data_IF_953633661903
#
_entry.id   IF_953633661903
#
_cell.length_a   1.000
_cell.length_b   1.000
_cell.length_c   1.000
_cell.angle_alpha   90.00
_cell.angle_beta   90.00
_cell.angle_gamma   90.00
#
_symmetry.space_group_name_H-M   'P 1'
#
loop_
_entity.id
_entity.type
_entity.pdbx_description
1 polymer ?
#
# COMPACT_ATOMS: atom_id res chain seq x y z
N UNK A 1 54.06 -31.66 -35.93
CA UNK A 1 53.75 -33.84 -36.20
C UNK A 1 52.56 -33.47 -36.11
N UNK A 2 51.57 -34.19 -36.67
CA UNK A 2 50.55 -34.91 -36.51
C UNK A 2 50.33 -36.28 -35.85
N UNK A 3 49.51 -36.70 -34.70
CA UNK A 3 49.72 -37.21 -33.70
C UNK A 3 47.91 -38.13 -34.23
N UNK A 4 48.23 -39.65 -34.65
CA UNK A 4 47.11 -40.62 -34.90
C UNK A 4 46.52 -40.90 -33.13
N UNK A 5 45.21 -40.65 -33.22
CA UNK A 5 44.70 -41.28 -31.84
C UNK A 5 43.51 -41.88 -31.73
N UNK A 6 43.18 -42.87 -31.50
CA UNK A 6 41.63 -43.78 -31.64
C UNK A 6 40.91 -43.06 -30.35
N UNK A 7 39.92 -42.96 -30.17
CA UNK A 7 39.28 -42.49 -29.16
C UNK A 7 37.39 -43.26 -29.29
N UNK A 8 37.04 -43.43 -28.03
CA UNK A 8 35.82 -44.30 -27.86
C UNK A 8 34.89 -43.32 -27.38
N UNK A 9 33.63 -43.13 -27.89
CA UNK A 9 32.79 -42.10 -27.89
C UNK A 9 31.23 -42.83 -27.73
N UNK A 10 30.49 -42.63 -26.91
CA UNK A 10 29.22 -42.82 -26.99
C UNK A 10 28.28 -42.50 -28.01
N UNK A 11 27.36 -43.26 -28.55
CA UNK A 11 26.61 -42.40 -30.04
C UNK A 11 25.83 -41.04 -29.36
N UNK A 12 25.64 -40.70 -28.33
CA UNK A 12 25.12 -39.84 -27.27
C UNK A 12 26.21 -38.30 -27.49
N UNK A 13 27.13 -38.89 -27.74
CA UNK A 13 28.05 -38.06 -27.62
C UNK A 13 28.51 -37.48 -28.98
N UNK A 14 28.38 -38.99 -29.27
CA UNK A 14 28.57 -38.55 -31.34
C UNK A 14 27.40 -37.60 -32.22
N UNK A 15 26.37 -37.61 -31.49
CA UNK A 15 25.28 -37.02 -32.17
C UNK A 15 25.18 -35.90 -31.38
N UNK A 16 26.22 -34.87 -30.13
CA UNK A 16 26.58 -33.94 -29.99
C UNK A 16 27.17 -32.96 -30.78
N UNK A 17 28.67 -33.70 -31.42
CA UNK A 17 29.56 -33.61 -32.36
C UNK A 17 29.01 -33.23 -33.99
N UNK A 18 27.26 -33.70 -33.82
CA UNK A 18 26.91 -33.56 -35.57
C UNK A 18 26.89 -31.82 -35.89
N UNK A 19 26.82 -30.58 -35.40
CA UNK A 19 26.50 -29.17 -35.68
C UNK A 19 28.14 -29.61 -36.15
N UNK A 20 29.20 -29.49 -35.16
CA UNK A 20 30.15 -29.51 -36.15
C UNK A 20 30.66 -30.24 -37.16
N UNK A 21 30.21 -31.91 -37.29
CA UNK A 21 30.51 -32.85 -38.13
C UNK A 21 30.03 -32.21 -39.49
N UNK A 22 28.70 -31.18 -39.87
CA UNK A 22 28.36 -30.90 -40.74
C UNK A 22 29.05 -29.51 -40.95
N UNK A 23 29.67 -28.63 -40.57
CA UNK A 23 30.06 -27.63 -40.69
C UNK A 23 31.54 -28.03 -41.16
N UNK A 24 31.80 -28.92 -41.03
CA UNK A 24 33.50 -29.62 -41.57
C UNK A 24 33.13 -31.01 -42.57
N UNK A 25 31.79 -31.02 -43.33
CA UNK A 25 31.83 -31.58 -44.50
C UNK A 25 31.70 -33.42 -43.80
N UNK A 26 31.53 -33.55 -42.64
CA UNK A 26 31.77 -34.68 -41.92
C UNK A 26 33.28 -35.30 -41.72
N UNK A 27 33.96 -34.06 -41.74
CA UNK A 27 35.49 -34.24 -40.80
C UNK A 27 35.36 -34.68 -39.71
N UNK A 28 35.53 -35.96 -39.05
CA UNK A 28 35.04 -35.65 -37.13
C UNK A 28 36.98 -35.18 -37.05
N UNK A 29 37.59 -35.36 -37.52
CA UNK A 29 39.70 -35.05 -36.86
C UNK A 29 39.11 -33.12 -37.09
N UNK A 30 38.68 -32.73 -37.87
CA UNK A 30 38.29 -31.11 -37.77
C UNK A 30 37.37 -30.75 -36.57
N UNK A 31 36.17 -31.80 -36.56
CA UNK A 31 34.84 -31.33 -35.75
C UNK A 31 35.71 -31.89 -34.49
N UNK A 32 36.78 -32.56 -34.17
CA UNK A 32 37.16 -32.37 -32.64
C UNK A 32 38.39 -31.48 -31.91
N UNK A 33 39.02 -30.93 -33.39
CA UNK A 33 39.95 -29.80 -33.21
C UNK A 33 38.95 -28.43 -32.59
N UNK A 34 37.78 -28.29 -34.01
CA UNK A 34 37.35 -27.26 -33.30
C UNK A 34 36.52 -27.07 -31.96
N UNK A 35 35.89 -28.25 -31.57
CA UNK A 35 35.84 -28.08 -29.96
C UNK A 35 36.95 -28.27 -28.66
N UNK A 36 38.26 -28.72 -29.35
CA UNK A 36 39.49 -28.78 -28.24
C UNK A 36 39.46 -27.18 -28.57
N UNK A 37 39.28 -26.33 -29.28
CA UNK A 37 39.49 -24.80 -29.46
C UNK A 37 38.44 -23.97 -28.74
N UNK A 38 37.38 -24.52 -29.20
CA UNK A 38 36.04 -24.05 -28.16
C UNK A 38 36.36 -23.91 -26.34
N UNK A 39 36.60 -24.93 -26.11
CA UNK A 39 36.95 -25.51 -25.08
C UNK A 39 38.70 -25.15 -24.47
N UNK A 40 39.40 -24.83 -25.14
CA UNK A 40 40.54 -24.11 -24.92
C UNK A 40 40.26 -22.31 -24.78
N UNK A 41 39.37 -22.02 -25.35
CA UNK A 41 38.88 -20.47 -25.34
C UNK A 41 38.15 -20.44 -24.01
N UNK A 42 37.08 -21.46 -23.74
CA UNK A 42 36.42 -21.23 -22.69
C UNK A 42 37.62 -21.39 -21.34
N UNK A 43 38.23 -22.12 -21.35
CA UNK A 43 38.95 -22.20 -20.17
C UNK A 43 40.22 -21.41 -19.89
N UNK A 44 40.59 -21.03 -20.62
CA UNK A 44 41.42 -19.64 -21.10
C UNK A 44 40.40 -18.20 -20.10
N UNK A 45 39.72 -18.38 -19.56
CA UNK A 45 38.77 -17.19 -19.19
C UNK A 45 38.05 -17.95 -17.46
N UNK A 46 38.15 -19.33 -17.35
CA UNK A 46 37.98 -19.44 -16.35
C UNK A 46 38.53 -20.81 -15.66
N UNK A 47 38.02 -21.09 -14.37
CA UNK A 47 39.28 -21.69 -13.82
C UNK A 47 38.73 -23.36 -13.39
N UNK A 48 37.95 -23.76 -14.26
CA UNK A 48 37.43 -25.43 -14.29
C UNK A 48 36.70 -25.42 -15.68
N UNK A 49 36.58 -26.73 -16.13
CA UNK A 49 35.55 -27.13 -16.91
C UNK A 49 33.98 -27.19 -16.47
N UNK A 50 33.74 -27.30 -15.56
CA UNK A 50 32.22 -27.14 -15.07
C UNK A 50 32.10 -25.31 -14.74
N UNK A 51 33.00 -24.70 -14.88
CA UNK A 51 32.33 -22.92 -15.08
C UNK A 51 32.44 -22.78 -16.14
N UNK A 52 33.15 -23.17 -17.10
CA UNK A 52 33.37 -23.05 -18.43
C UNK A 52 32.08 -23.71 -19.19
N UNK A 53 31.58 -24.69 -18.80
CA UNK A 53 30.69 -25.53 -19.30
C UNK A 53 29.20 -24.52 -18.88
N UNK A 54 29.39 -23.93 -17.68
CA UNK A 54 28.02 -23.20 -16.58
C UNK A 54 27.91 -21.58 -17.94
N UNK A 55 29.39 -21.35 -18.06
CA UNK A 55 29.17 -19.92 -18.97
C UNK A 55 28.79 -19.95 -20.16
N UNK A 56 29.69 -21.17 -21.32
CA UNK A 56 28.73 -21.02 -22.52
C UNK A 56 27.20 -21.90 -22.36
N UNK A 57 26.42 -22.03 -21.27
CA UNK A 57 25.70 -22.19 -21.15
C UNK A 57 24.24 -20.92 -20.60
N UNK A 58 25.34 -20.15 -19.96
CA UNK A 58 24.51 -18.72 -19.82
C UNK A 58 24.52 -17.90 -21.09
N UNK A 59 25.53 -17.79 -21.29
CA UNK A 59 25.70 -17.07 -23.09
C UNK A 59 24.75 -16.92 -23.61
N UNK A 60 23.60 -17.44 -23.80
CA UNK A 60 21.99 -17.14 -24.85
C UNK A 60 21.28 -16.14 -24.00
N UNK A 61 21.59 -15.91 -22.71
CA UNK A 61 20.78 -15.65 -22.41
C UNK A 61 20.97 -14.08 -21.84
N UNK A 62 22.33 -13.69 -22.34
CA UNK A 62 22.92 -12.53 -22.06
C UNK A 62 23.43 -11.79 -23.59
N UNK A 63 23.25 -12.49 -24.89
CA UNK A 63 22.90 -12.35 -25.76
C UNK A 63 21.61 -11.54 -26.41
N UNK A 64 20.52 -12.06 -26.08
CA UNK A 64 18.98 -12.33 -26.06
C UNK A 64 19.15 -11.02 -26.10
N UNK A 65 19.43 -10.50 -24.28
CA UNK A 65 19.16 -9.31 -23.73
C UNK A 65 19.67 -8.03 -24.23
N UNK A 66 21.23 -8.15 -24.93
CA UNK A 66 21.88 -7.12 -25.01
C UNK A 66 21.24 -7.16 -26.70
N UNK A 67 20.40 -7.84 -27.36
CA UNK A 67 19.75 -7.55 -28.92
C UNK A 67 18.12 -7.13 -28.79
N UNK A 68 17.74 -7.11 -27.78
CA UNK A 68 16.43 -6.57 -27.12
C UNK A 68 16.48 -4.91 -26.34
N UNK A 69 18.00 -4.83 -26.07
CA UNK A 69 18.41 -3.50 -25.70
C UNK A 69 18.79 -2.17 -27.13
N UNK A 70 19.34 -3.69 -28.19
CA UNK A 70 19.49 -2.91 -29.41
C UNK A 70 18.54 -2.64 -30.18
N UNK A 71 16.97 -3.20 -30.10
CA UNK A 71 16.31 -3.44 -30.78
C UNK A 71 15.39 -2.46 -30.55
N UNK A 72 15.82 -1.99 -29.19
CA UNK A 72 14.85 -1.07 -28.36
C UNK A 72 13.59 -1.22 -27.58
N UNK A 73 13.29 -2.85 -27.64
CA UNK A 73 12.79 -3.33 -26.75
C UNK A 73 12.29 -3.30 -24.64
N UNK A 74 14.33 -3.19 -24.67
CA UNK A 74 14.30 -3.05 -23.52
C UNK A 74 14.99 -1.88 -23.23
N UNK A 75 15.17 -1.36 -22.02
CA UNK A 75 16.34 -0.13 -21.77
C UNK A 75 16.93 -0.15 -20.73
N UNK A 76 18.11 -0.34 -20.68
CA UNK A 76 18.95 0.42 -19.28
C UNK A 76 18.47 1.06 -18.39
N UNK A 77 18.14 1.08 -17.12
CA UNK A 77 18.14 1.88 -16.25
C UNK A 77 18.99 2.19 -15.35
N UNK A 78 19.48 3.11 -14.70
CA UNK A 78 20.34 2.84 -13.34
C UNK A 78 19.86 2.56 -12.05
N UNK A 79 20.42 1.68 -11.52
CA UNK A 79 19.62 1.51 -10.30
C UNK A 79 19.09 2.05 -9.44
N UNK A 80 20.15 3.72 -9.09
CA UNK A 80 19.12 4.30 -8.03
C UNK A 80 18.13 4.72 -8.44
N UNK A 81 17.64 5.21 -9.73
CA UNK A 81 16.68 5.44 -10.50
C UNK A 81 15.61 4.63 -10.67
N UNK A 82 15.59 3.28 -10.77
CA UNK A 82 14.67 3.02 -10.62
C UNK A 82 14.26 2.36 -9.10
N UNK A 83 15.29 2.51 -8.10
CA UNK A 83 14.66 2.45 -6.99
C UNK A 83 14.04 3.54 -6.51
N UNK A 84 14.61 4.78 -6.85
CA UNK A 84 13.35 6.02 -6.91
C UNK A 84 12.65 6.00 -7.73
N UNK A 85 12.01 5.47 -8.86
CA UNK A 85 10.22 5.15 -9.24
C UNK A 85 9.60 4.50 -7.97
N UNK A 86 10.34 3.03 -7.89
CA UNK A 86 9.37 2.15 -6.72
C UNK A 86 9.20 3.21 -5.80
N UNK A 87 10.20 3.52 -4.97
CA UNK A 87 9.76 4.47 -3.74
C UNK A 87 8.41 5.46 -4.18
N UNK A 88 8.69 6.06 -5.43
CA UNK A 88 7.57 7.06 -5.63
C UNK A 88 6.19 6.55 -6.16
N UNK A 89 6.15 5.47 -6.41
CA UNK A 89 5.09 4.68 -7.03
C UNK A 89 4.44 4.04 -5.91
N UNK A 90 5.26 3.43 -4.92
CA UNK A 90 4.49 3.43 -3.60
C UNK A 90 3.24 3.60 -3.40
N UNK A 91 2.36 2.71 -2.94
CA UNK A 91 0.69 2.74 -2.73
C UNK A 91 -0.31 3.41 -4.06
N UNK A 92 0.08 3.42 -5.22
CA UNK A 92 -0.57 3.42 -6.53
C UNK A 92 -0.22 1.72 -7.29
N UNK A 93 -1.89 1.86 -7.16
CA UNK A 93 -1.90 0.13 -7.68
C UNK A 93 -1.54 0.19 -8.83
N UNK A 94 -0.97 -0.38 -9.75
CA UNK A 94 -0.18 -1.28 -11.27
C UNK A 94 -1.31 -1.24 -12.00
N UNK A 95 -1.65 -0.92 -13.52
CA UNK A 95 -2.94 -1.06 -14.19
C UNK A 95 -2.67 -2.75 -14.63
N UNK A 96 -3.80 -3.27 -14.76
CA UNK A 96 -4.15 -4.81 -14.81
C UNK A 96 -3.46 -4.89 -16.67
N UNK A 97 -3.41 -4.06 -17.37
CA UNK A 97 -2.73 -4.04 -18.79
C UNK A 97 -1.24 -4.32 -18.25
N UNK A 98 -0.55 -3.82 -17.97
CA UNK A 98 0.84 -3.57 -17.10
C UNK A 98 1.20 -5.17 -16.48
N UNK A 99 0.54 -5.57 -15.75
CA UNK A 99 0.21 -7.06 -14.90
C UNK A 99 0.40 -8.01 -16.01
N UNK A 100 -0.65 -8.08 -17.00
CA UNK A 100 -0.42 -9.35 -17.65
C UNK A 100 0.57 -9.24 -19.05
N UNK A 101 1.29 -7.88 -19.27
CA UNK A 101 2.29 -8.07 -20.29
C UNK A 101 3.08 -8.07 -19.36
N UNK A 102 3.97 -8.10 -18.06
CA UNK A 102 4.76 -8.32 -16.98
C UNK A 102 4.42 -10.47 -16.63
N UNK A 103 3.77 -10.31 -17.14
CA UNK A 103 2.78 -12.15 -16.33
C UNK A 103 1.70 -12.42 -16.85
N UNK A 104 2.14 -13.07 -18.22
CA UNK A 104 1.06 -13.78 -19.27
C UNK A 104 0.70 -14.94 -18.23
N UNK A 105 -0.95 -14.65 -18.07
CA UNK A 105 -1.71 -15.23 -17.98
C UNK A 105 -2.00 -17.26 -18.52
N UNK A 106 -1.69 -16.82 -20.27
CA UNK A 106 -2.41 -18.11 -21.01
C UNK A 106 -0.96 -18.52 -20.70
N UNK A 107 0.50 -18.58 -19.97
CA UNK A 107 1.17 -19.03 -19.92
C UNK A 107 1.47 -19.60 -19.07
N UNK A 108 0.87 -19.47 -18.15
CA UNK A 108 0.79 -20.18 -16.65
C UNK A 108 -0.61 -21.05 -15.91
N UNK A 109 -0.47 -22.00 -16.27
CA UNK A 109 -1.53 -23.01 -15.99
C UNK A 109 -1.72 -23.43 -13.88
N UNK A 110 -0.19 -23.55 -13.53
CA UNK A 110 -0.45 -23.77 -12.06
C UNK A 110 0.39 -22.83 -11.11
N UNK A 111 0.45 -22.63 -10.01
CA UNK A 111 1.06 -22.02 -9.10
C UNK A 111 2.67 -22.50 -9.14
N UNK A 112 3.22 -23.58 -9.93
CA UNK A 112 4.32 -23.74 -9.76
C UNK A 112 5.23 -23.41 -10.97
N UNK A 113 4.13 -23.45 -11.55
CA UNK A 113 4.40 -22.65 -13.33
C UNK A 113 4.85 -20.86 -12.88
N UNK A 114 3.75 -20.45 -12.12
CA UNK A 114 4.20 -19.27 -11.78
C UNK A 114 5.21 -18.79 -11.18
N UNK A 115 5.75 -20.07 -10.11
CA UNK A 115 6.88 -19.47 -9.26
C UNK A 115 8.37 -19.62 -10.19
N UNK A 116 7.84 -20.96 -11.20
CA UNK A 116 9.27 -21.12 -11.97
C UNK A 116 9.49 -19.80 -13.07
N UNK A 117 8.44 -18.99 -13.86
CA UNK A 117 8.05 -18.01 -14.76
C UNK A 117 8.91 -17.21 -14.15
N UNK A 118 8.35 -16.49 -12.94
CA UNK A 118 8.79 -15.55 -12.33
C UNK A 118 10.35 -15.18 -11.78
N UNK A 119 11.12 -16.81 -11.24
CA UNK A 119 12.74 -16.72 -11.02
C UNK A 119 13.33 -16.57 -12.88
N UNK A 120 12.63 -17.26 -13.64
CA UNK A 120 13.42 -17.13 -15.20
C UNK A 120 13.22 -16.29 -15.45
N UNK A 121 12.22 -14.72 -15.16
CA UNK A 121 12.39 -13.80 -15.54
C UNK A 121 13.19 -12.97 -15.01
N UNK A 122 12.91 -12.98 -13.55
CA UNK A 122 13.97 -12.47 -12.86
C UNK A 122 15.28 -12.92 -13.11
N UNK A 123 15.84 -13.64 -13.71
CA UNK A 123 17.46 -14.34 -14.01
C UNK A 123 17.69 -13.65 -15.07
N UNK A 124 16.27 -13.96 -16.30
CA UNK A 124 16.83 -12.90 -17.39
C UNK A 124 17.23 -11.37 -17.58
N UNK A 125 16.39 -10.81 -16.88
CA UNK A 125 16.22 -9.34 -17.00
C UNK A 125 17.56 -8.51 -15.49
N UNK A 126 18.54 -9.67 -14.94
CA UNK A 126 19.20 -9.58 -13.72
C UNK A 126 19.07 -8.92 -12.88
N UNK A 127 17.86 -9.16 -12.40
CA UNK A 127 16.90 -9.11 -11.38
C UNK A 127 17.30 -9.72 -9.95
N UNK A 128 17.93 -9.16 -8.71
CA UNK A 128 18.25 -10.00 -7.79
C UNK A 128 17.38 -10.66 -7.03
N UNK A 129 15.71 -10.35 -7.30
CA UNK A 129 14.84 -10.79 -6.78
C UNK A 129 14.60 -12.15 -6.95
N UNK A 130 14.39 -12.99 -5.80
CA UNK A 130 13.62 -14.82 -5.49
C UNK A 130 12.31 -14.82 -5.23
N UNK A 131 11.81 -15.23 -6.09
CA UNK A 131 10.10 -15.97 -5.38
C UNK A 131 10.36 -17.27 -5.60
N UNK A 132 8.86 -17.31 -3.89
CA UNK A 132 8.98 -19.00 -3.79
C UNK A 132 7.21 -18.66 -3.42
N UNK A 133 6.91 -19.87 -3.52
CA UNK A 133 5.27 -20.00 -3.60
C UNK A 133 5.07 -21.10 -3.08
N UNK A 134 4.28 -21.12 -1.81
CA UNK A 134 3.57 -22.30 -1.06
C UNK A 134 2.26 -22.56 -0.83
N UNK A 135 1.83 -23.16 -1.31
CA UNK A 135 0.67 -23.52 -1.18
C UNK A 135 0.21 -25.22 -1.09
N UNK A 136 -0.85 -25.63 -0.45
CA UNK A 136 -1.59 -27.20 -0.50
C UNK A 136 -2.24 -27.55 -1.72
N UNK A 137 -2.66 -26.77 -2.56
CA UNK A 137 -2.82 -27.09 -4.20
C UNK A 137 -2.45 -26.46 -5.03
N UNK A 138 -1.64 -26.79 -6.03
CA UNK A 138 -0.91 -26.19 -7.06
C UNK A 138 -1.92 -25.38 -8.24
N UNK A 139 -2.94 -26.15 -7.93
CA UNK A 139 -3.95 -25.83 -9.43
C UNK A 139 -4.88 -24.97 -9.09
N UNK A 140 -5.59 -25.36 -8.14
CA UNK A 140 -6.72 -24.04 -7.08
C UNK A 140 -6.94 -23.91 -5.95
N UNK A 141 -5.63 -23.13 -5.41
CA UNK A 141 -5.07 -23.12 -3.75
C UNK A 141 -6.66 -22.32 -3.05
N UNK A 142 -6.65 -22.86 -1.96
CA UNK A 142 -7.42 -21.94 -1.19
C UNK A 142 -6.58 -20.92 -0.49
N UNK A 143 -5.26 -21.17 -0.16
CA UNK A 143 -4.26 -20.32 0.40
C UNK A 143 -3.04 -20.55 -0.17
N UNK A 144 -2.13 -19.46 0.13
CA UNK A 144 -0.95 -19.75 -0.91
C UNK A 144 -0.05 -18.75 -0.10
N UNK A 145 1.03 -18.60 0.33
CA UNK A 145 2.27 -17.93 1.00
C UNK A 145 3.28 -17.90 -0.36
N UNK A 146 3.08 -16.73 -0.47
CA UNK A 146 4.33 -15.91 -1.16
C UNK A 146 5.56 -14.98 -0.56
N UNK A 147 6.69 -15.73 -0.79
CA UNK A 147 7.97 -15.10 0.04
C UNK A 147 8.35 -14.10 -1.69
N UNK A 148 8.91 -13.72 -1.34
CA UNK A 148 9.85 -12.54 -1.69
C UNK A 148 11.29 -11.98 -1.16
N UNK A 149 12.48 -13.06 -1.65
CA UNK A 149 13.86 -12.58 -0.87
C UNK A 149 14.94 -11.73 -1.89
N UNK A 150 15.72 -11.50 -1.23
CA UNK A 150 17.00 -10.89 -2.01
C UNK A 150 16.12 -8.77 -2.36
N UNK A 151 17.07 -8.43 -3.19
CA UNK A 151 16.12 -7.02 -3.50
C UNK A 151 16.47 -5.87 -1.80
N UNK A 152 16.02 -4.57 -3.18
CA UNK A 152 15.62 -3.74 -1.79
C UNK A 152 13.84 -4.18 -1.19
N UNK A 153 13.48 -3.24 -0.66
CA UNK A 153 12.49 -3.13 0.30
C UNK A 153 11.41 -2.84 -0.99
N UNK A 154 11.85 -1.65 -1.80
CA UNK A 154 10.44 -1.32 -2.36
C UNK A 154 10.52 -2.11 -3.51
N UNK A 155 11.90 -2.42 -4.34
CA UNK A 155 11.60 -3.51 -5.75
C UNK A 155 10.97 -4.69 -4.95
N UNK A 156 11.33 -5.14 -3.84
CA UNK A 156 10.13 -6.38 -3.44
C UNK A 156 8.26 -5.58 -3.29
N UNK A 157 7.96 -4.61 -2.96
CA UNK A 157 6.99 -4.43 -3.00
C UNK A 157 5.94 -4.36 -4.33
N UNK A 158 6.96 -3.27 -5.18
CA UNK A 158 6.47 -3.10 -6.52
C UNK A 158 6.40 -4.77 -7.26
N UNK A 159 7.51 -5.54 -7.26
CA UNK A 159 7.27 -7.19 -7.70
C UNK A 159 5.97 -7.62 -6.68
N UNK A 160 6.04 -7.67 -5.48
CA UNK A 160 4.56 -8.33 -4.79
C UNK A 160 3.19 -7.70 -4.78
N UNK A 161 3.26 -6.26 -5.36
CA UNK A 161 1.64 -5.77 -6.01
C UNK A 161 1.49 -6.58 -7.39
N UNK A 162 2.24 -6.59 -8.25
CA UNK A 162 2.32 -7.41 -9.40
C UNK A 162 1.86 -8.74 -9.62
N UNK A 163 2.24 -9.92 -8.58
CA UNK A 163 2.38 -11.03 -8.22
C UNK A 163 0.73 -11.16 -7.12
N UNK A 164 0.45 -10.29 -6.66
CA UNK A 164 -0.81 -10.38 -6.00
C UNK A 164 -2.09 -9.80 -6.53
N UNK A 165 -2.06 -9.10 -7.78
CA UNK A 165 -2.77 -8.72 -8.55
C UNK A 165 -3.14 -9.46 -9.61
N UNK A 166 -2.03 -9.79 -10.11
CA UNK A 166 -2.28 -11.74 -10.84
C UNK A 166 -2.72 -12.58 -10.50
N UNK A 167 -2.34 -12.93 -9.16
CA UNK A 167 -3.49 -14.10 -8.18
C UNK A 167 -5.02 -13.51 -7.80
N UNK A 168 -4.98 -12.66 -7.35
CA UNK A 168 -6.76 -11.75 -7.18
C UNK A 168 -7.34 -12.57 -8.70
N UNK A 169 -6.80 -11.75 -9.84
CA UNK A 169 -7.00 -11.67 -10.98
C UNK A 169 -7.60 -13.33 -11.22
N UNK A 170 -6.59 -14.01 -11.37
CA UNK A 170 -6.51 -15.22 -12.02
C UNK A 170 -6.80 -16.63 -11.36
N UNK A 171 -6.27 -16.42 -9.84
CA UNK A 171 -6.60 -17.35 -8.44
C UNK A 171 -7.61 -17.10 -7.95
N UNK A 172 -7.83 -16.21 -7.73
CA UNK A 172 -9.42 -15.33 -7.15
C UNK A 172 -8.50 -15.28 -5.38
N UNK A 173 -7.18 -15.13 -4.88
CA UNK A 173 -6.88 -15.09 -3.86
C UNK A 173 -6.56 -13.56 -3.63
N UNK A 174 -7.21 -13.30 -1.95
CA UNK A 174 -6.93 -12.29 -1.84
C UNK A 174 -6.08 -11.96 -0.83
N UNK A 175 -4.86 -10.78 -0.51
CA UNK A 175 -4.00 -10.31 0.44
C UNK A 175 -4.82 -10.74 1.79
N UNK A 176 -4.07 -11.58 2.67
CA UNK A 176 -4.70 -11.33 4.35
C UNK A 176 -3.75 -10.57 5.32
N UNK A 177 -2.53 -11.18 4.98
CA UNK A 177 -1.40 -10.18 5.39
C UNK A 177 0.29 -10.36 4.80
N UNK A 178 0.34 -8.79 5.46
CA UNK A 178 1.89 -8.78 4.85
C UNK A 178 3.28 -8.33 5.93
N UNK A 179 4.10 -9.33 6.32
CA UNK A 179 5.19 -9.48 7.15
C UNK A 179 6.74 -8.76 5.92
N UNK A 180 7.06 -7.56 6.76
CA UNK A 180 7.95 -7.13 6.05
C UNK A 180 9.08 -7.14 6.48
N UNK A 181 10.21 -7.98 6.09
CA UNK A 181 11.58 -7.99 6.78
C UNK A 181 12.50 -7.65 6.26
N UNK A 182 14.10 -7.02 6.76
CA UNK A 182 14.91 -6.15 6.03
C UNK A 182 15.44 -7.31 5.00
N UNK A 183 15.59 -8.44 4.88
CA UNK A 183 15.92 -9.28 3.22
C UNK A 183 14.84 -10.24 2.82
N UNK A 184 13.72 -9.99 3.37
CA UNK A 184 12.03 -10.60 2.43
C UNK A 184 10.90 -10.02 2.66
N UNK A 185 10.48 -9.83 1.90
CA UNK A 185 8.71 -9.54 2.39
C UNK A 185 8.07 -11.15 1.68
N UNK A 186 7.29 -11.60 3.09
CA UNK A 186 6.44 -12.79 2.89
C UNK A 186 4.76 -11.89 2.70
N UNK A 187 3.78 -12.69 2.18
CA UNK A 187 2.60 -12.66 2.31
C UNK A 187 1.60 -13.51 1.73
N UNK A 188 0.77 -13.71 2.85
CA UNK A 188 -0.33 -14.66 3.20
C UNK A 188 -1.50 -14.00 2.28
N UNK A 189 -2.22 -15.26 1.41
CA UNK A 189 -3.12 -15.38 0.29
C UNK A 189 -4.66 -16.22 0.81
N UNK A 190 -5.37 -15.81 0.67
CA UNK A 190 -6.78 -16.20 1.14
C UNK A 190 -7.60 -16.61 -0.12
N UNK A 191 -8.26 -17.27 -0.31
CA UNK A 191 -9.43 -17.26 -1.70
C UNK A 191 -10.25 -16.42 -1.06
N UNK A 192 -10.82 -15.13 -1.92
CA UNK A 192 -11.97 -14.62 -1.66
C UNK A 192 -13.03 -14.76 -2.86
N UNK A 193 -13.90 -15.65 -3.26
CA UNK A 193 -15.02 -15.46 -3.64
C UNK A 193 -15.87 -14.51 -3.77
N UNK A 194 -15.98 -13.45 -2.89
CA UNK A 194 -17.50 -12.39 -2.32
C UNK A 194 -16.72 -11.36 -3.44
N UNK A 195 -15.78 -10.74 -4.30
CA UNK A 195 -15.49 -9.41 -4.75
C UNK A 195 -15.70 -10.12 -6.00
N UNK A 196 -16.10 -9.11 -7.40
CA UNK A 196 -16.07 -9.35 -8.38
C UNK A 196 -14.96 -9.39 -9.33
N UNK A 197 -14.85 -10.34 -10.38
CA UNK A 197 -13.19 -10.17 -10.79
C UNK A 197 -12.93 -8.74 -11.21
N UNK A 198 -13.62 -8.17 -11.41
CA UNK A 198 -12.99 -6.62 -12.11
C UNK A 198 -12.94 -5.44 -11.14
N UNK A 199 -13.62 -6.48 -9.86
CA UNK A 199 -13.11 -5.27 -8.41
C UNK A 199 -11.59 -5.85 -7.82
N UNK A 200 -11.18 -4.59 -8.00
CA UNK A 200 -9.60 -4.72 -6.90
C UNK A 200 -10.12 -4.85 -5.21
N UNK A 201 -9.54 -6.17 -5.19
CA UNK A 201 -9.73 -7.04 -3.74
C UNK A 201 -9.50 -6.29 -2.62
N UNK A 202 -9.86 -6.30 -1.18
CA UNK A 202 -9.85 -5.75 -0.28
C UNK A 202 -8.27 -5.45 -0.39
N UNK A 203 -7.70 -6.68 0.32
CA UNK A 203 -6.27 -6.59 0.71
C UNK A 203 -5.82 -6.55 -0.22
N UNK A 204 -5.69 -6.37 -1.41
CA UNK A 204 -4.21 -5.56 -2.19
C UNK A 204 -4.86 -3.94 -2.41
N UNK A 205 -5.78 -3.36 -1.78
CA UNK A 205 -6.26 -2.12 -1.73
C UNK A 205 -5.73 -1.52 -0.89
N UNK A 206 -5.98 -2.27 0.48
CA UNK A 206 -5.35 -1.90 1.88
C UNK A 206 -3.85 -2.59 2.36
N UNK A 207 -3.29 -3.15 1.20
CA UNK A 207 -1.82 -3.14 1.40
C UNK A 207 -0.64 -2.57 0.26
N UNK A 208 -0.98 -2.44 -1.04
CA UNK A 208 -0.80 -1.91 -2.07
C UNK A 208 -1.09 -0.65 -2.69
N UNK A 209 -3.04 -0.62 -2.22
CA UNK A 209 -3.42 0.28 -3.09
C UNK A 209 -3.75 1.84 -2.21
N UNK A 210 -3.24 1.98 -0.93
CA UNK A 210 -3.45 2.80 0.05
C UNK A 210 -3.83 4.35 -0.77
N UNK A 211 -2.75 4.79 -1.31
CA UNK A 211 -3.43 5.92 -2.12
C UNK A 211 -3.38 6.21 -2.90
N UNK A 212 -4.26 5.29 -3.87
CA UNK A 212 -4.45 4.66 -5.32
C UNK A 212 -6.29 5.66 -5.30
N UNK A 213 -6.72 5.88 -4.56
CA UNK A 213 -7.71 6.59 -4.94
C UNK A 213 -7.31 8.31 -5.18
N UNK A 214 -6.43 8.64 -4.22
CA UNK A 214 -5.95 9.69 -3.98
C UNK A 214 -4.72 10.21 -5.26
N UNK A 215 -4.14 9.36 -6.01
CA UNK A 215 -3.33 9.67 -6.94
C UNK A 215 -4.44 9.59 -8.05
N UNK A 216 -5.15 8.62 -8.21
CA UNK A 216 -6.36 9.04 -9.14
C UNK A 216 -7.13 10.22 -9.44
N UNK A 217 -7.51 10.61 -8.23
CA UNK A 217 -7.99 11.92 -7.95
C UNK A 217 -7.15 13.00 -8.55
N UNK A 218 -5.60 13.22 -8.08
CA UNK A 218 -4.50 14.26 -8.73
C UNK A 218 -4.58 13.96 -10.18
N UNK A 219 -4.31 12.60 -10.71
CA UNK A 219 -4.48 12.65 -11.84
C UNK A 219 -5.41 13.42 -12.28
N UNK A 220 -6.96 12.77 -12.69
CA UNK A 220 -7.86 13.32 -13.12
C UNK A 220 -8.53 14.54 -12.80
N UNK A 221 -8.25 15.62 -11.83
CA UNK A 221 -8.09 16.62 -11.36
C UNK A 221 -7.17 17.64 -11.08
N UNK A 222 -5.47 17.26 -12.08
CA UNK A 222 -4.66 17.81 -11.96
C UNK A 222 -4.61 19.21 -11.56
N UNK A 223 -5.43 19.94 -12.73
CA UNK A 223 -5.20 21.53 -12.52
C UNK A 223 -5.70 22.13 -11.65
N UNK A 224 -7.19 21.60 -11.14
CA UNK A 224 -7.87 21.90 -9.91
C UNK A 224 -7.33 21.71 -8.59
N UNK A 225 -6.29 20.40 -8.64
CA UNK A 225 -5.99 20.48 -7.24
C UNK A 225 -4.38 21.47 -7.35
N UNK A 226 -3.85 21.47 -8.45
CA UNK A 226 -2.72 21.90 -8.75
C UNK A 226 -3.21 23.62 -7.89
N UNK A 227 -3.91 24.03 -8.34
CA UNK A 227 -4.79 25.60 -8.43
C UNK A 227 -4.84 25.75 -6.80
N UNK A 228 -5.45 24.66 -6.15
CA UNK A 228 -5.79 24.53 -4.63
C UNK A 228 -5.01 24.78 -3.83
N UNK A 229 -3.90 24.00 -4.02
CA UNK A 229 -2.14 23.71 -3.01
C UNK A 229 -1.85 24.90 -3.75
N UNK A 230 -1.64 25.74 -4.84
CA UNK A 230 -0.77 27.09 -4.75
C UNK A 230 -1.59 28.06 -4.36
N UNK A 231 -3.45 27.88 -3.87
CA UNK A 231 -3.93 29.11 -3.24
C UNK A 231 -3.76 29.10 -1.83
N UNK A 232 -4.10 28.00 -1.30
CA UNK A 232 -4.01 27.75 0.16
C UNK A 232 -2.18 28.75 0.49
N UNK A 233 -1.18 27.99 -0.08
CA UNK A 233 0.60 28.50 -0.22
C UNK A 233 -0.07 29.86 0.05
N UNK A 234 -0.01 30.52 -0.82
CA UNK A 234 0.08 31.72 -0.79
C UNK A 234 -1.11 32.42 -0.01
N UNK A 235 -1.59 32.23 0.60
CA UNK A 235 -2.86 32.39 2.03
C UNK A 235 -2.09 32.21 3.00
N UNK A 236 -0.91 31.21 3.00
CA UNK A 236 -0.27 30.46 4.11
C UNK A 236 -1.51 29.52 4.80
N UNK A 237 -2.19 29.14 4.31
CA UNK A 237 -3.30 28.07 4.87
C UNK A 237 -4.46 29.17 6.03
N UNK A 238 -4.27 30.59 5.47
CA UNK A 238 -5.49 30.87 6.17
C UNK A 238 -7.04 30.84 5.48
N UNK A 239 -7.28 29.96 4.99
CA UNK A 239 -8.38 30.14 3.92
C UNK A 239 -9.11 28.65 4.89
N UNK A 240 -10.48 28.87 4.72
CA UNK A 240 -11.67 28.17 5.53
C UNK A 240 -12.49 27.64 4.30
N UNK A 241 -12.40 26.09 4.52
CA UNK A 241 -13.10 25.42 3.50
C UNK A 241 -14.79 25.49 3.82
N UNK A 242 -15.64 25.59 3.04
CA UNK A 242 -17.26 25.48 3.19
C UNK A 242 -17.99 25.03 1.89
N UNK A 243 -18.74 23.95 2.41
CA UNK A 243 -20.21 23.53 1.53
C UNK A 243 -20.80 24.94 0.95
N UNK A 244 -20.96 25.04 -0.21
CA UNK A 244 -21.51 26.13 -1.12
C UNK A 244 -22.93 26.47 -0.04
N UNK A 245 -23.42 25.35 0.09
CA UNK A 245 -24.69 25.80 1.19
C UNK A 245 -24.82 26.13 1.93
N UNK A 246 -23.35 25.74 3.06
CA UNK A 246 -23.63 26.29 4.60
C UNK A 246 -22.77 28.10 4.29
N UNK A 247 -22.01 27.85 3.45
CA UNK A 247 -21.65 29.31 2.93
C UNK A 247 -22.46 30.58 2.36
N UNK A 248 -23.73 30.24 1.90
CA UNK A 248 -25.24 30.98 1.57
C UNK A 248 -25.44 31.19 3.19
N UNK A 249 -25.67 29.45 3.54
CA UNK A 249 -26.79 30.13 5.12
C UNK A 249 -25.93 30.98 6.14
N UNK A 250 -24.60 30.88 6.07
CA UNK A 250 -23.71 31.96 6.79
C UNK A 250 -23.87 33.33 6.28
N UNK A 251 -23.74 33.30 4.78
CA UNK A 251 -23.91 35.04 4.53
C UNK A 251 -25.44 35.50 4.80
N UNK A 252 -26.52 34.88 4.74
CA UNK A 252 -27.70 35.02 5.10
C UNK A 252 -28.02 35.28 6.81
N UNK A 253 -26.53 35.26 7.26
CA UNK A 253 -26.95 35.74 9.37
C UNK A 253 -27.32 34.20 9.74
N UNK A 254 -27.39 33.25 9.05
CA UNK A 254 -27.51 32.22 9.64
C UNK A 254 -27.19 30.90 9.94
N UNK A 255 -27.21 30.40 10.91
CA UNK A 255 -26.01 29.07 11.35
C UNK A 255 -26.31 27.96 10.67
N UNK A 256 -25.79 27.41 9.41
CA UNK A 256 -26.29 26.36 9.25
C UNK A 256 -26.16 24.86 9.24
N UNK A 257 -26.85 23.64 9.15
CA UNK A 257 -26.60 22.79 10.21
C UNK A 257 -25.17 21.81 8.99
N UNK A 258 -24.55 21.09 10.02
CA UNK A 258 -23.21 20.32 9.61
C UNK A 258 -23.71 19.57 9.36
N UNK A 259 -24.44 18.62 10.12
CA UNK A 259 -24.82 16.83 10.19
C UNK A 259 -24.43 16.11 8.75
N UNK A 260 -24.92 16.96 8.17
CA UNK A 260 -25.22 16.15 6.06
C UNK A 260 -23.75 15.82 6.13
N UNK A 261 -22.90 16.99 6.17
CA UNK A 261 -21.68 16.46 5.59
C UNK A 261 -21.04 14.98 6.07
N UNK A 262 -20.94 15.12 7.59
CA UNK A 262 -20.15 13.86 8.09
C UNK A 262 -20.91 12.76 7.92
N UNK A 263 -22.65 13.07 7.88
CA UNK A 263 -23.44 11.57 7.13
C UNK A 263 -22.80 11.13 6.26
N UNK A 264 -23.00 12.14 5.24
CA UNK A 264 -21.96 11.76 3.96
C UNK A 264 -20.77 10.84 3.66
N UNK A 265 -20.06 11.26 4.42
CA UNK A 265 -18.57 11.07 5.09
C UNK A 265 -18.40 9.75 5.22
N UNK A 266 -19.76 9.20 6.38
CA UNK A 266 -19.42 8.26 7.61
C UNK A 266 -20.72 7.33 6.60
N UNK A 267 -21.04 7.52 5.63
CA UNK A 267 -22.37 6.72 4.93
C UNK A 267 -23.33 6.53 5.95
N UNK A 268 -23.71 6.87 7.59
CA UNK A 268 -24.41 6.59 8.32
C UNK A 268 -24.85 8.04 9.22
N UNK A 269 -26.33 7.83 9.72
CA UNK A 269 -26.38 8.89 10.09
C UNK A 269 -25.81 9.11 11.47
N UNK A 270 -26.07 10.71 11.92
CA UNK A 270 -24.91 11.17 13.15
C UNK A 270 -25.93 10.50 14.55
N UNK A 271 -27.18 10.65 14.68
CA UNK A 271 -27.94 10.14 15.81
C UNK A 271 -27.70 8.85 16.13
N UNK A 272 -27.35 7.74 14.96
CA UNK A 272 -26.55 6.44 15.12
C UNK A 272 -25.40 6.02 15.46
N UNK A 273 -24.40 6.85 15.14
CA UNK A 273 -23.04 6.89 15.56
C UNK A 273 -22.87 6.81 17.37
N UNK A 274 -21.72 5.77 17.65
CA UNK A 274 -21.44 6.17 19.08
C UNK A 274 -20.42 7.62 19.30
N UNK A 275 -20.38 7.86 20.69
CA UNK A 275 -19.80 8.98 20.38
C UNK A 275 -18.78 9.22 20.21
N UNK A 276 -17.71 8.45 20.54
CA UNK A 276 -16.52 8.19 20.28
C UNK A 276 -15.54 8.10 19.06
N UNK A 277 -17.02 7.44 18.35
CA UNK A 277 -16.80 7.11 16.59
C UNK A 277 -17.07 8.72 16.28
N UNK A 278 -17.76 9.04 15.99
CA UNK A 278 -18.11 10.60 16.06
C UNK A 278 -17.08 11.55 16.39
N UNK A 279 -16.47 11.85 17.34
CA UNK A 279 -15.98 13.01 17.67
C UNK A 279 -14.51 12.28 16.86
N UNK A 280 -13.93 11.21 16.60
CA UNK A 280 -12.60 10.71 15.87
C UNK A 280 -13.39 11.44 14.04
N UNK A 281 -14.30 11.01 13.78
CA UNK A 281 -14.61 11.88 12.39
C UNK A 281 -14.86 13.40 12.67
N UNK A 282 -15.46 13.66 13.63
CA UNK A 282 -15.37 15.19 13.70
C UNK A 282 -14.10 15.87 13.82
N UNK A 283 -13.15 15.44 14.06
CA UNK A 283 -11.79 16.15 14.34
C UNK A 283 -11.17 15.84 13.16
N UNK A 284 -11.48 15.08 12.39
CA UNK A 284 -10.55 14.53 10.97
C UNK A 284 -11.09 15.36 10.01
N UNK A 285 -12.79 15.87 10.07
CA UNK A 285 -13.43 16.87 9.00
C UNK A 285 -12.82 18.09 9.37
N UNK A 286 -13.35 18.48 10.51
CA UNK A 286 -12.94 19.93 10.98
C UNK A 286 -11.52 20.82 10.90
N UNK A 287 -10.42 19.47 11.35
CA UNK A 287 -9.36 19.97 10.57
C UNK A 287 -9.28 20.07 9.47
N UNK A 288 -9.34 19.61 8.42
CA UNK A 288 -9.32 19.63 7.13
C UNK A 288 -10.06 20.87 6.71
N UNK A 289 -11.15 21.68 7.08
CA UNK A 289 -11.79 23.06 7.11
C UNK A 289 -11.04 24.16 7.14
N UNK A 290 -9.92 23.88 8.30
CA UNK A 290 -9.39 25.34 8.65
C UNK A 290 -10.46 25.96 9.07
N UNK A 291 -11.75 25.53 9.53
CA UNK A 291 -12.84 26.20 10.10
C UNK A 291 -12.13 26.66 11.62
N UNK A 292 -11.06 25.63 12.45
CA UNK A 292 -10.91 25.73 13.39
C UNK A 292 -8.81 25.48 13.24
N UNK A 293 -8.52 25.92 14.26
CA UNK A 293 -6.92 25.24 14.50
C UNK A 293 -6.71 23.96 14.58
N UNK A 294 -6.87 23.58 15.67
CA UNK A 294 -7.29 22.08 16.13
C UNK A 294 -7.83 22.08 17.13
N UNK A 295 -8.07 20.53 17.38
CA UNK A 295 -9.30 19.91 17.78
C UNK A 295 -8.59 18.72 19.33
N UNK A 296 -8.64 18.95 20.48
CA UNK A 296 -8.48 18.17 21.62
C UNK A 296 -9.21 16.83 21.72
N UNK A 297 -9.51 15.59 22.15
CA UNK A 297 -10.40 14.72 22.38
C UNK A 297 -10.39 14.31 23.80
N UNK A 298 -10.57 14.36 24.91
CA UNK A 298 -10.62 13.44 25.79
C UNK A 298 -11.58 12.38 25.58
N UNK A 299 -11.21 10.86 25.73
CA UNK A 299 -11.96 10.09 25.87
C UNK A 299 -12.35 9.12 26.80
N UNK A 300 -11.65 9.77 28.23
CA UNK A 300 -11.85 9.04 29.26
C UNK A 300 -13.69 8.47 29.67
N UNK A 301 -14.06 7.61 30.24
CA UNK A 301 -15.42 6.94 29.96
C UNK A 301 -15.96 7.81 31.17
N UNK A 302 -16.86 8.63 30.67
CA UNK A 302 -17.59 9.53 31.94
C UNK A 302 -17.30 10.33 31.43
N UNK A 303 -15.85 11.23 31.18
CA UNK A 303 -15.80 12.49 31.41
C UNK A 303 -15.06 12.82 29.80
N UNK A 304 -16.02 12.54 29.07
CA UNK A 304 -15.28 12.57 27.51
C UNK A 304 -15.80 13.99 27.18
N UNK A 305 -15.12 14.49 26.16
CA UNK A 305 -14.57 16.03 25.56
C UNK A 305 -14.20 16.42 24.94
N UNK A 306 -14.67 17.71 24.31
CA UNK A 306 -13.61 17.97 23.52
C UNK A 306 -13.77 19.33 23.34
N UNK A 307 -12.30 19.56 22.98
CA UNK A 307 -11.99 21.46 23.08
C UNK A 307 -11.19 21.43 21.22
N UNK A 308 -12.32 22.91 21.32
CA UNK A 308 -11.86 23.11 20.04
C UNK A 308 -11.14 24.58 19.95
N UNK A 309 -9.79 24.78 19.48
CA UNK A 309 -8.81 26.09 18.93
C UNK A 309 -9.30 26.96 18.09
N UNK A 310 -9.50 27.95 18.14
CA UNK A 310 -9.83 29.18 17.32
C UNK A 310 -9.44 30.33 16.97
N UNK A 311 -8.85 30.76 15.99
CA UNK A 311 -7.62 32.20 15.68
C UNK A 311 -9.05 33.23 15.75
N UNK A 312 -10.22 33.18 15.83
CA UNK A 312 -11.31 34.27 15.75
C UNK A 312 -11.35 35.35 16.62
N UNK A 313 -11.77 36.40 16.34
CA UNK A 313 -11.61 37.26 17.02
C UNK A 313 -13.18 38.22 17.66
N UNK A 314 -13.92 37.77 16.27
CA UNK A 314 -15.51 38.55 16.25
C UNK A 314 -16.13 37.63 17.32
N UNK A 315 -16.93 38.67 18.66
CA UNK A 315 -17.87 36.84 19.64
C UNK A 315 -18.69 36.87 18.73
N UNK A 316 -19.55 37.35 18.01
CA UNK A 316 -20.94 36.71 16.59
C UNK A 316 -20.00 35.56 16.06
N UNK A 317 -18.88 35.57 15.55
CA UNK A 317 -18.58 34.43 15.14
C UNK A 317 -18.04 33.14 15.57
N UNK A 318 -17.61 33.80 17.03
CA UNK A 318 -17.50 32.47 17.68
C UNK A 318 -18.86 32.31 18.49
N UNK A 319 -20.34 32.70 18.62
CA UNK A 319 -20.96 32.11 18.97
C UNK A 319 -21.76 31.18 18.02
N UNK A 320 -21.76 31.98 16.53
CA UNK A 320 -22.29 31.15 15.51
C UNK A 320 -20.97 29.83 15.63
N UNK A 321 -19.57 29.55 15.52
CA UNK A 321 -19.30 28.33 15.69
C UNK A 321 -19.69 27.37 17.13
N UNK A 322 -19.97 27.98 17.90
CA UNK A 322 -20.31 27.33 19.50
C UNK A 322 -21.69 26.46 18.59
N UNK A 323 -22.71 27.43 18.27
CA UNK A 323 -23.90 26.96 17.80
C UNK A 323 -23.83 26.19 16.55
N UNK A 324 -22.88 26.10 15.50
CA UNK A 324 -22.79 25.07 14.58
C UNK A 324 -22.28 23.79 14.72
N UNK A 325 -21.16 23.89 16.03
CA UNK A 325 -20.79 22.55 16.45
C UNK A 325 -21.79 22.34 17.46
N UNK A 326 -22.73 22.69 17.99
CA UNK A 326 -23.33 22.22 18.96
C UNK A 326 -24.64 21.64 18.29
N UNK A 327 -25.45 21.69 17.15
CA UNK A 327 -26.01 20.93 16.59
C UNK A 327 -25.76 19.69 15.89
N UNK A 328 -24.11 19.23 15.98
CA UNK A 328 -23.90 18.15 15.43
C UNK A 328 -24.27 16.89 16.55
N UNK A 329 -23.19 17.71 17.84
CA UNK A 329 -23.57 16.87 19.17
C UNK A 329 -25.30 16.89 19.96
N UNK A 330 -26.08 17.69 19.24
CA UNK A 330 -27.24 17.67 19.84
C UNK A 330 -28.12 16.69 18.87
N UNK A 331 -27.13 16.45 17.39
CA UNK A 331 -28.40 15.30 16.99
C UNK A 331 -27.66 14.39 16.82
N UNK A 332 -27.18 13.78 17.54
CA UNK A 332 -26.37 12.57 18.28
C UNK A 332 -27.23 11.98 19.44
N UNK A 333 -27.50 13.02 20.20
CA UNK A 333 -28.01 13.00 21.20
C UNK A 333 -27.64 13.33 22.78
N UNK A 334 -25.84 12.81 22.75
CA UNK A 334 -25.35 12.97 24.22
C UNK A 334 -25.82 14.00 24.92
N UNK A 335 -25.98 13.80 26.15
CA UNK A 335 -26.34 15.16 27.01
C UNK A 335 -24.74 16.16 27.02
N UNK A 336 -24.39 17.37 26.89
CA UNK A 336 -23.41 18.12 27.22
C UNK A 336 -23.17 19.39 27.86
N UNK A 337 -22.78 19.80 28.66
CA UNK A 337 -22.22 21.25 28.29
C UNK A 337 -21.53 22.06 27.69
N UNK A 338 -21.29 23.25 27.17
CA UNK A 338 -20.65 23.81 26.34
C UNK A 338 -20.32 25.04 27.05
N UNK A 339 -18.88 25.44 26.92
CA UNK A 339 -18.15 26.72 27.84
C UNK A 339 -17.30 27.43 26.56
N UNK A 340 -17.18 28.91 26.55
CA UNK A 340 -16.41 29.15 25.60
C UNK A 340 -15.08 30.16 26.08
N UNK A 341 -14.33 30.30 25.67
CA UNK A 341 -13.00 31.13 26.84
C UNK A 341 -12.09 31.87 25.37
N UNK A 342 -12.20 32.67 25.11
CA UNK A 342 -11.34 33.23 24.40
C UNK A 342 -11.44 32.46 22.99
N UNK A 343 -10.03 31.76 22.66
CA UNK A 343 -9.70 30.99 21.57
C UNK A 343 -9.74 29.75 21.59
N UNK A 344 -11.02 29.56 22.42
CA UNK A 344 -11.10 27.91 23.00
C UNK A 344 -13.05 27.73 22.88
N UNK A 345 -13.19 26.50 22.64
CA UNK A 345 -14.68 25.84 22.41
C UNK A 345 -14.77 24.35 23.13
N UNK A 346 -15.63 24.27 24.64
CA UNK A 346 -15.23 22.91 25.35
C UNK A 346 -16.53 22.45 24.89
N UNK A 347 -16.66 21.29 25.20
CA UNK A 347 -17.70 20.52 25.01
C UNK A 347 -17.47 19.60 25.73
N UNK A 348 -18.32 19.21 26.88
CA UNK A 348 -18.06 18.29 27.99
C UNK A 348 -19.45 17.55 27.92
N UNK A 349 -19.36 15.97 27.72
CA UNK A 349 -20.28 14.70 27.62
C UNK A 349 -20.42 14.14 29.03
N UNK A 350 -21.78 14.40 29.34
CA UNK A 350 -22.16 13.56 30.52
C UNK A 350 -23.34 12.11 30.51
N UNK A 351 -23.13 11.34 30.64
CA UNK A 351 -23.84 9.72 30.75
C UNK A 351 -25.25 10.80 31.68
N UNK A 352 -26.25 10.37 31.32
CA UNK A 352 -27.58 10.28 31.82
C UNK A 352 -27.60 9.04 32.61
N UNK A 353 -27.25 9.49 34.02
CA UNK A 353 -27.68 8.14 35.27
C UNK A 353 -29.08 8.15 34.76
N UNK A 354 -29.74 7.40 34.76
CA UNK A 354 -31.25 7.14 35.01
C UNK A 354 -31.53 7.21 36.16
N UNK A 355 -33.00 7.68 36.96
CA UNK A 355 -33.37 8.20 37.96
C UNK A 355 -32.99 7.07 39.22
N UNK A 356 -32.13 7.68 39.78
CA UNK A 356 -31.53 7.11 41.21
C UNK A 356 -33.35 6.79 42.31
N UNK A 357 -33.64 5.25 41.87
CA UNK A 357 -34.45 5.04 42.14
C UNK A 357 -34.60 5.41 43.98
N UNK A 358 -35.84 6.19 44.71
CA UNK A 358 -35.63 6.76 45.55
C UNK A 358 -36.28 5.54 46.49
N UNK A 359 -34.98 5.17 46.85
CA UNK A 359 -35.64 4.18 48.27
C UNK A 359 -34.14 3.35 48.25
N UNK A 360 -33.64 3.88 49.22
CA UNK A 360 -33.08 3.77 50.30
C UNK A 360 -32.99 4.58 51.52
N UNK A 361 -33.64 4.90 52.31
CA UNK A 361 -33.03 5.64 53.60
C UNK A 361 -32.23 4.75 54.46
N UNK A 362 -31.28 5.42 54.81
CA UNK A 362 -30.59 5.26 56.45
C UNK A 362 -29.17 4.86 56.50
N UNK A 363 -28.64 6.17 56.82
CA UNK A 363 -27.11 6.02 57.50
C UNK A 363 -26.71 7.35 58.02
N UNK A 364 -27.55 7.94 59.23
CA UNK A 364 -26.64 9.12 59.91
C UNK A 364 -25.15 8.95 60.08
N UNK A 365 -24.41 10.12 59.41
CA UNK A 365 -23.09 10.04 59.80
C UNK A 365 -23.17 11.67 60.09
N UNK A 366 -22.32 11.86 61.11
CA UNK A 366 -22.66 13.25 62.16
C UNK A 366 -21.74 14.25 61.13
N UNK A 367 -21.66 15.40 60.99
CA UNK A 367 -20.98 16.36 60.72
C UNK A 367 -19.92 16.50 62.00
N UNK A 368 -18.36 16.68 61.98
CA UNK A 368 -17.52 16.91 62.52
C UNK A 368 -17.24 18.03 62.16
N UNK A 369 -17.31 19.90 62.34
CA UNK A 369 -16.30 20.62 61.97
C UNK A 369 -14.97 20.54 62.86
N UNK A 370 -14.38 20.78 61.61
CA UNK A 370 -12.85 21.06 62.18
C UNK A 370 -12.51 22.57 62.03
N UNK A 371 -12.75 22.88 63.23
CA UNK A 371 -12.53 24.14 63.53
C UNK A 371 -10.72 24.98 63.12
N UNK A 372 -10.72 25.72 62.01
CA UNK A 372 -9.40 26.78 62.29
C UNK A 372 -9.60 27.43 63.22
N UNK A 373 -7.77 27.29 63.84
CA UNK A 373 -7.04 28.11 64.05
C UNK A 373 -6.12 28.23 64.65
N UNK A 374 -4.68 28.58 64.84
CA UNK A 374 -3.65 29.20 65.63
C UNK A 374 -2.40 28.70 65.76
N UNK A 375 -1.26 28.71 65.64
CA UNK A 375 -0.28 29.44 66.74
C UNK A 375 0.34 28.01 67.67
N UNK A 376 1.36 27.82 68.08
CA UNK A 376 2.90 28.14 67.80
C UNK A 376 4.05 27.87 67.30
#
# INVERSE_FOLDING_TARGET
>A
MLIRKNISLDDKYLKKLQPLLDANDGNLSAAVRDTIEIADTALTYHKSIDEAIKFLKETPAKEELSDTIKNGENTIINRTMLEWLFRYTKGRLTDEELVNELINPFEISDMKELEDYLNQISKNYQWTIRTSIKCEDIHNPDSALLLLSNSTINSREFFAQLIAHFLARWKQLDVEHIFRRANSTQISFKKNLSVSQNETMPGIRKHFGYLDIVCRELDDNTEFWTQLMYTYNVERYNLVTLHRTQFETFAAGEVPNPTKILERLCKQSVNEMALPDLLMYFRKMYLATQLVKNIEIGLEPGDESVTIFHDFKNEKVINSLVEYFSKIFREQGTPFVTSSYSSMIVFRFHKEHGPADSSDLTGEEEFKELDFFSKE
#
